data_IF_374810159415
#
_entry.id   IF_374810159415
#
_cell.length_a   1.000
_cell.length_b   1.000
_cell.length_c   1.000
_cell.angle_alpha   90.00
_cell.angle_beta   90.00
_cell.angle_gamma   90.00
#
_symmetry.space_group_name_H-M   'P 1'
#
loop_
_entity.id
_entity.type
_entity.pdbx_description
1 polymer ?
#
# COMPACT_ATOMS: atom_id res chain seq x y z
N UNK A 1 -10.75 -28.89 -28.52
CA UNK A 1 -12.30 -28.40 -27.92
C UNK A 1 -11.30 -26.85 -28.15
N UNK A 2 -11.92 -26.60 -29.35
CA UNK A 2 -11.43 -25.20 -29.96
C UNK A 2 -12.06 -23.87 -28.92
N UNK A 3 -11.31 -23.65 -28.03
CA UNK A 3 -11.14 -22.16 -26.78
C UNK A 3 -11.23 -21.00 -27.42
N UNK A 4 -10.91 -21.14 -28.77
CA UNK A 4 -9.99 -20.02 -29.89
C UNK A 4 -11.54 -19.61 -30.81
N UNK A 5 -12.31 -19.19 -29.60
CA UNK A 5 -13.20 -18.43 -29.71
C UNK A 5 -12.90 -17.00 -29.63
N UNK A 6 -12.97 -16.18 -30.27
CA UNK A 6 -12.77 -15.14 -30.32
C UNK A 6 -13.45 -14.01 -29.07
N UNK A 7 -14.46 -14.50 -28.76
CA UNK A 7 -15.23 -13.90 -26.94
C UNK A 7 -14.10 -14.32 -26.15
N UNK A 8 -13.69 -15.39 -26.30
CA UNK A 8 -12.71 -15.72 -24.74
C UNK A 8 -11.50 -14.99 -24.58
N UNK A 9 -10.70 -14.16 -25.07
CA UNK A 9 -9.46 -13.48 -25.06
C UNK A 9 -10.25 -12.34 -24.51
N UNK A 10 -11.47 -12.16 -24.72
CA UNK A 10 -12.14 -10.47 -24.31
C UNK A 10 -12.41 -10.62 -22.99
N UNK A 11 -13.05 -11.62 -22.74
CA UNK A 11 -13.65 -12.50 -21.51
C UNK A 11 -12.42 -12.18 -20.44
N UNK A 12 -11.37 -12.71 -21.00
CA UNK A 12 -10.31 -12.51 -20.18
C UNK A 12 -9.31 -11.51 -19.59
N UNK A 13 -9.78 -9.77 -20.52
CA UNK A 13 -9.27 -8.88 -20.40
C UNK A 13 -10.01 -8.42 -19.70
N UNK A 14 -11.54 -8.51 -19.20
CA UNK A 14 -12.40 -7.64 -18.48
C UNK A 14 -12.17 -8.01 -17.10
N UNK A 15 -11.99 -9.44 -16.73
CA UNK A 15 -11.71 -10.13 -15.59
C UNK A 15 -10.60 -9.46 -15.21
N UNK A 16 -9.26 -9.62 -15.76
CA UNK A 16 -8.05 -9.16 -15.93
C UNK A 16 -7.82 -7.49 -15.29
N UNK A 17 -8.57 -7.04 -15.95
CA UNK A 17 -9.24 -5.48 -15.71
C UNK A 17 -9.55 -5.38 -14.22
N UNK A 18 -10.83 -6.22 -14.37
CA UNK A 18 -11.75 -6.32 -12.66
C UNK A 18 -10.96 -6.70 -11.32
N UNK A 19 -9.89 -7.36 -11.88
CA UNK A 19 -8.90 -7.64 -10.72
C UNK A 19 -7.96 -6.55 -10.81
N UNK A 20 -7.63 -5.48 -11.73
CA UNK A 20 -6.46 -4.86 -11.61
C UNK A 20 -7.40 -3.51 -10.67
N UNK A 21 -8.38 -3.24 -11.18
CA UNK A 21 -9.29 -2.29 -10.16
C UNK A 21 -9.43 -2.59 -9.17
N UNK A 22 -9.93 -4.07 -8.57
CA UNK A 22 -9.73 -4.24 -7.19
C UNK A 22 -8.68 -4.09 -6.27
N UNK A 23 -7.52 -4.74 -6.88
CA UNK A 23 -6.25 -4.77 -6.56
C UNK A 23 -6.05 -2.81 -5.34
N UNK A 24 -6.35 -1.81 -7.67
CA UNK A 24 -6.07 -0.87 -6.98
C UNK A 24 -6.62 -0.06 -5.65
N UNK A 25 -8.14 -0.63 -5.53
CA UNK A 25 -8.49 0.01 -4.45
C UNK A 25 -8.40 -0.55 -3.08
N UNK A 26 -7.83 -1.50 -3.01
CA UNK A 26 -7.37 -2.71 -1.65
C UNK A 26 -5.78 -1.97 -1.39
N UNK A 27 -5.34 -1.31 -2.17
CA UNK A 27 -3.44 -1.37 -2.09
C UNK A 27 -2.80 -0.40 -1.22
N UNK A 28 -3.98 0.93 -0.91
CA UNK A 28 -3.19 1.63 0.44
C UNK A 28 -3.90 2.23 1.20
N UNK A 29 -3.86 1.29 2.47
CA UNK A 29 -4.41 1.56 3.50
C UNK A 29 -3.55 1.45 5.05
N UNK A 30 -2.74 0.22 4.94
CA UNK A 30 -1.84 -0.24 5.63
C UNK A 30 -0.11 -0.11 5.45
N UNK A 31 0.00 0.66 4.63
CA UNK A 31 1.96 0.92 4.52
C UNK A 31 2.00 1.38 5.57
N UNK A 32 3.10 1.24 6.52
CA UNK A 32 3.36 2.21 7.52
C UNK A 32 4.46 3.57 6.66
N UNK A 33 3.74 4.54 7.53
CA UNK A 33 3.78 5.81 6.99
C UNK A 33 5.24 6.28 8.46
N UNK A 34 6.60 6.96 7.80
CA UNK A 34 7.36 7.09 8.92
C UNK A 34 6.99 8.63 9.33
N UNK A 35 7.42 8.95 10.83
CA UNK A 35 7.38 10.31 11.56
C UNK A 35 8.44 10.61 11.52
N UNK A 36 8.89 11.55 10.98
CA UNK A 36 10.21 12.27 10.86
C UNK A 36 10.85 13.19 11.99
N UNK A 37 9.81 13.80 13.26
CA UNK A 37 10.54 13.99 13.86
C UNK A 37 10.36 13.00 15.14
N UNK A 38 9.87 11.94 15.23
CA UNK A 38 9.83 10.80 16.19
C UNK A 38 10.81 9.31 16.03
N UNK A 39 10.80 9.50 14.56
CA UNK A 39 10.88 8.02 13.86
C UNK A 39 10.13 7.28 13.57
N UNK A 40 9.10 6.85 14.38
CA UNK A 40 7.87 6.03 14.76
C UNK A 40 7.32 5.76 13.65
N UNK A 41 7.07 4.33 13.05
CA UNK A 41 5.73 4.21 12.08
C UNK A 41 4.65 4.23 12.75
N UNK A 42 3.84 4.77 11.66
CA UNK A 42 2.11 5.20 11.89
C UNK A 42 1.61 4.99 10.73
N UNK A 43 0.32 4.26 10.54
CA UNK A 43 -0.66 4.46 9.90
C UNK A 43 -1.73 5.62 9.76
N UNK A 44 -1.70 5.73 8.51
CA UNK A 44 -2.68 7.07 8.42
C UNK A 44 -4.11 6.19 8.42
N UNK A 45 -5.19 6.29 9.36
CA UNK A 45 -6.53 6.12 9.23
C UNK A 45 -7.28 6.94 8.22
N UNK A 46 -8.15 6.59 6.80
CA UNK A 46 -8.59 6.85 6.11
C UNK A 46 -9.92 6.97 6.29
N UNK A 47 -10.51 7.03 7.66
CA UNK A 47 -11.87 7.36 8.09
C UNK A 47 -11.55 8.69 9.01
N UNK A 48 -10.57 8.83 9.64
CA UNK A 48 -10.65 9.76 10.81
C UNK A 48 -9.27 10.78 10.40
N UNK A 49 -8.69 10.71 9.70
CA UNK A 49 -7.30 11.19 9.02
C UNK A 49 -6.40 10.95 10.60
N UNK A 50 -6.64 10.16 11.01
CA UNK A 50 -5.76 10.15 12.52
C UNK A 50 -4.16 9.87 12.05
N UNK A 51 -3.28 9.75 12.70
CA UNK A 51 -2.14 8.67 13.04
C UNK A 51 -2.10 7.45 14.08
N UNK A 52 -2.48 6.73 13.89
CA UNK A 52 -1.77 5.35 14.57
C UNK A 52 -0.92 4.92 14.73
N UNK A 53 0.05 4.95 15.62
CA UNK A 53 1.54 5.00 15.78
C UNK A 53 1.13 3.60 16.18
N UNK A 54 2.11 2.70 16.13
CA UNK A 54 2.40 1.78 15.70
C UNK A 54 3.76 0.75 16.87
N UNK A 55 4.02 1.75 17.58
CA UNK A 55 5.14 1.79 18.61
C UNK A 55 6.39 1.24 17.92
N UNK A 56 6.78 1.10 16.33
CA UNK A 56 7.73 0.53 15.58
C UNK A 56 8.78 1.80 15.53
N UNK A 57 9.51 2.13 15.57
CA UNK A 57 11.09 2.86 14.93
C UNK A 57 11.43 2.50 13.87
N UNK A 58 11.03 3.43 12.71
CA UNK A 58 12.51 3.27 11.85
C UNK A 58 14.08 3.58 11.78
N UNK A 59 14.97 2.08 12.15
CA UNK A 59 15.97 2.01 12.02
C UNK A 59 16.91 3.34 11.13
N UNK A 60 16.72 3.33 10.56
CA UNK A 60 17.68 4.20 9.22
C UNK A 60 17.57 5.71 10.00
N UNK A 61 16.03 6.02 9.78
CA UNK A 61 15.75 7.48 10.52
C UNK A 61 16.56 8.24 12.06
N UNK A 62 15.98 6.88 12.87
CA UNK A 62 17.13 6.61 14.05
C UNK A 62 18.66 7.21 13.97
N UNK A 63 18.92 6.33 13.15
CA UNK A 63 20.78 6.10 12.80
C UNK A 63 20.51 7.52 11.85
N UNK A 64 19.84 8.23 11.00
CA UNK A 64 20.27 9.56 10.69
C UNK A 64 20.24 10.47 11.63
N UNK A 65 19.32 10.60 12.40
CA UNK A 65 18.71 11.41 13.41
C UNK A 65 20.14 11.59 14.59
N UNK A 66 20.63 10.52 15.07
CA UNK A 66 22.08 10.36 15.74
C UNK A 66 23.23 11.07 14.83
N UNK A 67 23.41 11.09 13.41
CA UNK A 67 24.39 11.11 12.92
C UNK A 67 24.40 13.08 12.70
N UNK A 68 22.95 13.63 12.71
CA UNK A 68 23.25 15.13 12.82
C UNK A 68 23.01 15.68 14.13
N UNK A 69 23.92 14.71 15.18
CA UNK A 69 23.73 15.22 16.47
C UNK A 69 24.97 15.98 17.24
#
# INVERSE_FOLDING_TARGET
>A
MDISSRTFPLILIFVLVGILLLQFVTSDKNTPMIDSETCELYLQDSQINAKKYLNEFNSKCLDFKNLNK
#
